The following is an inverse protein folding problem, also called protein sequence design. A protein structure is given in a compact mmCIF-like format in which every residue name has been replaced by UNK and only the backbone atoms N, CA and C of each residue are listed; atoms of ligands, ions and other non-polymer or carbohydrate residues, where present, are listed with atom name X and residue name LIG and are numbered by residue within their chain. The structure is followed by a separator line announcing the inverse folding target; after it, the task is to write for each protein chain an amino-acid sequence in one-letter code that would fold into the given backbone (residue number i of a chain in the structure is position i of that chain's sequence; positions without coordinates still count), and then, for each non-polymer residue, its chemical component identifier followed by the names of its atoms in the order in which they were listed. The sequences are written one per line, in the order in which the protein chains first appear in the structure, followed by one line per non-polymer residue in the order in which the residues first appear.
data_IF_979666952252
#
_entry.id   IF_979666952252
#
_cell.length_a   1.000
_cell.length_b   1.000
_cell.length_c   1.000
_cell.angle_alpha   90.00
_cell.angle_beta   90.00
_cell.angle_gamma   90.00
#
_symmetry.space_group_name_H-M   'P 1'
#
loop_
_entity.id
_entity.type
_entity.pdbx_description
1 polymer ?
#
# COMPACT_ATOMS: atom_id res chain seq x y z
N UNK A 1 -29.18 0.55 -26.74
CA UNK A 1 -27.69 1.48 -26.07
C UNK A 1 -27.38 0.58 -24.97
N UNK A 2 -28.54 -0.52 -24.51
CA UNK A 2 -27.24 -1.56 -23.71
C UNK A 2 -26.80 -2.66 -23.93
N UNK A 3 -26.75 -2.92 -25.34
CA UNK A 3 -25.64 -3.61 -26.00
C UNK A 3 -24.42 -3.12 -25.92
N UNK A 4 -24.24 -1.99 -26.05
CA UNK A 4 -22.85 -1.09 -26.22
C UNK A 4 -22.37 -1.28 -24.62
N UNK A 5 -22.81 -1.25 -23.74
CA UNK A 5 -22.59 -1.24 -22.22
C UNK A 5 -21.77 -2.81 -22.09
N UNK A 6 -22.21 -3.45 -22.14
CA UNK A 6 -21.97 -4.77 -22.02
C UNK A 6 -20.68 -5.47 -22.82
N UNK A 7 -20.44 -4.67 -23.75
CA UNK A 7 -19.12 -4.80 -24.71
C UNK A 7 -17.95 -4.06 -24.02
N UNK A 8 -17.92 -2.47 -23.71
CA UNK A 8 -17.08 -2.25 -23.24
C UNK A 8 -16.55 -2.49 -21.72
N UNK A 9 -17.65 -3.52 -20.83
CA UNK A 9 -17.41 -3.91 -20.12
C UNK A 9 -16.18 -5.26 -20.36
N UNK A 10 -16.33 -6.26 -21.19
CA UNK A 10 -16.25 -7.15 -21.69
C UNK A 10 -14.63 -6.76 -22.21
N UNK A 11 -13.88 -6.18 -23.15
CA UNK A 11 -12.92 -5.56 -23.35
C UNK A 11 -11.79 -4.99 -22.37
N UNK A 12 -12.40 -4.24 -21.27
CA UNK A 12 -12.03 -3.76 -20.24
C UNK A 12 -11.42 -4.71 -19.48
N UNK A 13 -12.10 -6.00 -18.62
CA UNK A 13 -11.98 -7.15 -18.43
C UNK A 13 -10.69 -8.39 -18.72
N UNK A 14 -11.19 -8.02 -20.15
CA UNK A 14 -10.34 -8.35 -21.07
C UNK A 14 -8.66 -7.74 -20.98
N UNK A 15 -8.86 -6.33 -20.92
CA UNK A 15 -7.72 -5.29 -21.00
C UNK A 15 -6.83 -5.72 -19.24
N UNK A 16 -7.64 -5.94 -18.29
CA UNK A 16 -7.55 -6.03 -16.79
C UNK A 16 -6.67 -7.66 -16.97
N UNK A 17 -7.02 -8.16 -17.66
CA UNK A 17 -6.87 -9.90 -17.38
C UNK A 17 -5.55 -10.04 -18.84
N UNK A 18 -5.30 -9.22 -19.31
CA UNK A 18 -4.20 -9.08 -20.32
C UNK A 18 -2.94 -8.41 -19.68
N UNK A 19 -3.49 -6.98 -19.03
CA UNK A 19 -2.48 -6.96 -18.34
C UNK A 19 -1.51 -7.31 -16.92
N UNK A 20 -2.87 -8.47 -16.46
CA UNK A 20 -2.65 -9.24 -15.63
C UNK A 20 -1.69 -10.57 -15.99
N UNK A 21 -1.62 -11.02 -16.92
CA UNK A 21 -1.00 -11.44 -18.13
C UNK A 21 0.28 -11.21 -19.18
N UNK A 22 0.31 -9.77 -18.99
CA UNK A 22 1.60 -9.50 -19.86
C UNK A 22 2.78 -8.83 -18.63
N UNK A 23 2.57 -8.78 -17.08
CA UNK A 23 3.32 -8.82 -16.54
C UNK A 23 4.46 -9.71 -16.01
N UNK A 24 3.85 -11.03 -15.82
CA UNK A 24 4.36 -11.93 -15.47
C UNK A 24 5.96 -12.36 -16.67
N UNK A 25 5.36 -11.81 -17.84
CA UNK A 25 6.63 -11.70 -18.93
C UNK A 25 7.77 -10.65 -18.61
N UNK A 26 7.23 -9.76 -18.13
CA UNK A 26 8.13 -8.46 -17.75
C UNK A 26 8.78 -8.33 -16.49
N UNK A 27 8.12 -9.47 -15.41
CA UNK A 27 8.96 -9.58 -14.38
C UNK A 27 10.14 -10.52 -14.73
N UNK A 28 10.65 -11.64 -15.46
CA UNK A 28 11.33 -12.36 -16.10
C UNK A 28 12.80 -11.72 -16.46
N UNK A 29 12.35 -10.32 -16.50
CA UNK A 29 13.65 -9.70 -17.20
C UNK A 29 14.48 -8.79 -16.02
N UNK A 30 13.96 -8.51 -15.36
CA UNK A 30 14.72 -7.98 -13.97
C UNK A 30 15.53 -8.96 -13.43
N UNK A 31 17.11 -8.70 -13.63
CA UNK A 31 18.32 -8.85 -12.75
C UNK A 31 18.24 -9.18 -11.21
N UNK A 32 18.39 -10.32 -11.00
CA UNK A 32 18.32 -10.29 -9.27
C UNK A 32 19.04 -9.13 -8.53
N UNK A 33 19.30 -8.10 -8.84
CA UNK A 33 19.85 -6.74 -8.35
C UNK A 33 19.83 -5.92 -7.09
N UNK A 34 18.93 -6.24 -6.45
CA UNK A 34 17.89 -6.09 -5.59
C UNK A 34 17.02 -4.75 -6.02
N UNK A 35 15.89 -4.30 -5.44
CA UNK A 35 15.37 -3.21 -5.87
C UNK A 35 15.44 -2.07 -4.47
N UNK A 36 15.43 -0.75 -4.75
CA UNK A 36 15.73 0.27 -4.04
C UNK A 36 14.61 1.29 -3.64
N UNK A 37 14.28 1.69 -2.51
CA UNK A 37 12.76 2.36 -1.65
C UNK A 37 12.00 1.27 -1.58
N UNK A 38 12.06 -0.65 -0.86
CA UNK A 38 11.32 -1.38 -0.73
C UNK A 38 10.29 -1.14 0.04
N UNK A 39 10.30 0.17 0.89
CA UNK A 39 9.57 0.57 1.68
C UNK A 39 8.23 1.18 0.97
N UNK A 40 8.35 1.78 -0.40
CA UNK A 40 7.65 2.19 -1.38
C UNK A 40 6.08 1.29 -1.30
N UNK A 41 6.71 0.05 -1.16
CA UNK A 41 5.50 -1.29 -1.67
C UNK A 41 4.70 -1.40 -0.31
N UNK A 42 5.03 -0.81 0.77
CA UNK A 42 4.33 -1.10 1.88
C UNK A 42 3.27 -0.17 2.18
N UNK A 43 1.87 -0.87 2.14
CA UNK A 43 0.51 -0.39 2.92
C UNK A 43 0.89 0.99 4.08
N UNK A 44 0.79 2.09 3.75
CA UNK A 44 1.29 3.41 5.06
C UNK A 44 -0.14 3.46 5.99
N UNK A 45 -1.29 2.53 5.92
CA UNK A 45 -2.23 1.95 6.56
C UNK A 45 -2.42 0.84 7.92
N UNK A 46 -2.15 1.16 9.06
CA UNK A 46 -2.87 0.21 10.13
C UNK A 46 -4.00 -0.79 9.49
N UNK A 47 -5.06 0.09 8.86
CA UNK A 47 -6.33 -1.07 8.26
C UNK A 47 -6.27 -1.80 7.77
N UNK A 48 -5.36 -1.62 6.33
CA UNK A 48 -4.54 -1.89 5.28
C UNK A 48 -3.86 -3.47 5.83
N UNK A 49 -2.86 -3.22 6.56
CA UNK A 49 -2.14 -3.71 7.42
C UNK A 49 -2.96 -5.22 8.28
N UNK A 50 -4.01 -4.83 8.66
CA UNK A 50 -4.65 -5.48 9.24
C UNK A 50 -5.75 -6.71 8.33
N UNK A 51 -5.72 -6.60 7.35
CA UNK A 51 -6.35 -6.72 6.38
C UNK A 51 -5.97 -7.61 5.25
N UNK A 52 -4.70 -7.73 5.97
CA UNK A 52 -3.64 -8.89 5.14
C UNK A 52 -2.51 -7.73 4.15
N UNK A 53 -3.01 -6.43 3.90
CA UNK A 53 -2.51 -6.01 2.72
C UNK A 53 -3.31 -5.86 1.37
N UNK A 54 -4.50 -6.40 1.69
CA UNK A 54 -5.65 -6.07 0.52
C UNK A 54 -6.24 -4.67 0.74
N UNK A 55 -6.57 -3.86 -0.72
CA UNK A 55 -6.74 -2.84 -0.83
C UNK A 55 -6.61 -1.91 -1.82
N UNK A 56 -6.50 -2.93 -2.80
CA UNK A 56 -6.40 -2.45 -4.34
C UNK A 56 -7.96 -2.09 -4.94
N UNK A 57 -8.99 -1.88 -4.36
CA UNK A 57 -10.31 -2.28 -4.83
C UNK A 57 -10.90 -1.44 -3.75
N UNK A 58 -10.25 -1.48 -2.52
CA UNK A 58 -11.22 -0.46 -1.74
C UNK A 58 -10.73 1.07 -1.39
N UNK A 59 -11.19 1.64 -0.40
CA UNK A 59 -11.67 3.49 -0.82
C UNK A 59 -12.20 4.05 0.03
N UNK A 60 -11.00 3.84 1.51
CA UNK A 60 -11.71 4.30 2.72
C UNK A 60 -10.88 4.65 3.88
N UNK A 61 -9.35 5.28 3.63
CA UNK A 61 -9.06 5.55 4.60
C UNK A 61 -7.63 6.69 3.67
N UNK A 62 -6.73 7.70 4.53
CA UNK A 62 -6.27 8.32 4.04
C UNK A 62 -4.75 8.17 3.16
N UNK A 63 -4.30 6.78 3.21
CA UNK A 63 -3.31 6.42 2.56
C UNK A 63 -3.66 5.56 1.47
N UNK A 64 -4.70 5.57 1.22
CA UNK A 64 -4.69 5.24 -0.64
C UNK A 64 -3.98 4.98 -1.42
N UNK A 65 -3.47 6.27 -1.41
CA UNK A 65 -2.40 6.95 -2.17
C UNK A 65 -1.42 5.96 -2.73
N UNK A 66 -0.83 5.20 -1.36
CA UNK A 66 0.28 4.41 -1.26
C UNK A 66 0.04 2.85 -2.29
N UNK A 67 -0.88 2.61 -2.17
CA UNK A 67 -1.98 1.39 -2.77
C UNK A 67 -2.01 1.60 -4.16
N UNK A 68 -3.43 2.33 -4.36
CA UNK A 68 -4.05 2.67 -5.26
C UNK A 68 -4.79 4.02 -5.62
N UNK A 69 -4.20 5.06 -6.56
CA UNK A 69 -4.34 6.57 -6.33
C UNK A 69 -5.75 6.88 -7.11
N UNK A 70 -6.62 5.45 -7.11
CA UNK A 70 -7.67 5.82 -7.12
C UNK A 70 -9.11 5.63 -6.37
N UNK A 71 -8.34 5.39 -5.19
CA UNK A 71 -8.72 5.02 -3.95
C UNK A 71 -9.17 6.58 -2.97
N UNK A 72 -8.34 7.89 -3.34
CA UNK A 72 -8.02 9.10 -2.20
C UNK A 72 -9.68 9.28 -2.94
N UNK A 73 -9.99 9.98 -1.37
CA UNK A 73 -11.05 11.14 -0.71
C UNK A 73 -12.28 10.18 -1.41
N UNK A 74 -12.82 8.57 -1.24
CA UNK A 74 -13.66 8.42 -1.33
C UNK A 74 -14.71 7.97 -0.20
N UNK A 75 -14.50 8.37 0.79
CA UNK A 75 -15.45 9.05 1.51
C UNK A 75 -15.36 10.71 1.50
N UNK A 76 -16.86 10.83 1.46
CA UNK A 76 -17.17 11.91 0.88
C UNK A 76 -17.12 13.97 1.09
N UNK A 77 -15.46 13.03 2.42
CA UNK A 77 -15.29 14.94 3.00
C UNK A 77 -13.81 14.50 2.53
N UNK A 78 -13.41 15.83 3.14
CA UNK A 78 -11.88 16.50 3.31
C UNK A 78 -11.21 15.00 4.26
N UNK A 79 -9.84 14.91 4.17
CA UNK A 79 -9.61 13.98 4.92
C UNK A 79 -8.07 14.31 5.07
N UNK A 80 -7.59 14.63 7.07
CA UNK A 80 -5.95 14.55 6.58
C UNK A 80 -6.01 12.96 7.26
N UNK A 81 -4.85 12.85 7.32
CA UNK A 81 -4.47 10.95 7.45
C UNK A 81 -3.53 11.22 8.36
N UNK A 82 -2.73 10.33 9.44
CA UNK A 82 -1.93 10.24 10.12
C UNK A 82 -1.53 8.77 9.89
N UNK A 83 -0.39 8.18 9.79
CA UNK A 83 0.01 6.44 10.44
C UNK A 83 1.76 6.72 10.88
N UNK A 84 1.85 6.29 12.28
CA UNK A 84 2.82 5.85 12.72
C UNK A 84 2.88 4.16 12.74
N UNK A 85 3.87 3.58 12.34
CA UNK A 85 4.11 1.70 12.20
C UNK A 85 5.57 1.60 13.36
N UNK A 86 5.47 0.98 13.84
CA UNK A 86 6.95 0.12 14.48
C UNK A 86 7.07 -1.27 13.29
N UNK A 87 8.17 -1.12 13.15
CA UNK A 87 8.89 -2.31 12.43
C UNK A 87 9.96 -3.38 13.51
N UNK A 88 10.69 -4.08 12.71
CA UNK A 88 11.61 -4.80 13.36
C UNK A 88 12.85 -3.78 13.31
N UNK A 89 13.97 -4.00 14.45
CA UNK A 89 14.93 -3.53 14.31
C UNK A 89 15.16 -2.03 14.91
N UNK A 90 14.19 -1.87 14.97
CA UNK A 90 13.55 -0.43 15.40
C UNK A 90 13.73 1.00 14.37
N UNK A 91 12.71 -0.11 13.29
CA UNK A 91 12.72 0.45 11.96
C UNK A 91 11.65 1.16 12.16
N UNK A 92 10.91 2.63 11.56
CA UNK A 92 9.59 3.22 11.68
C UNK A 92 9.26 3.58 10.42
N UNK A 93 8.22 3.31 10.54
CA UNK A 93 6.67 4.30 8.98
C UNK A 93 6.33 5.47 9.35
N UNK A 94 6.42 6.42 8.96
CA UNK A 94 5.79 7.59 9.16
C UNK A 94 5.02 7.55 8.08
N UNK A 95 3.62 8.26 7.90
CA UNK A 95 3.18 8.72 6.88
C UNK A 95 1.90 10.01 6.70
N UNK A 96 2.09 11.19 6.79
CA UNK A 96 1.08 12.15 6.31
C UNK A 96 0.50 12.31 5.26
N UNK A 97 -0.94 12.56 4.90
CA UNK A 97 -1.66 13.02 4.33
C UNK A 97 -2.85 13.48 4.69
N UNK A 98 -3.17 14.29 3.33
CA UNK A 98 -4.60 15.53 3.23
C UNK A 98 -4.65 15.33 2.02
N UNK A 99 -6.04 15.29 1.45
CA UNK A 99 -6.86 15.18 0.88
C UNK A 99 -8.31 15.83 0.25
N UNK A 100 -8.69 16.92 -0.61
CA UNK A 100 -9.24 17.43 -0.59
C UNK A 100 -10.31 17.12 -1.93
N UNK A 101 -11.55 16.63 -1.29
CA UNK A 101 -12.81 16.56 -2.86
C UNK A 101 -13.92 17.76 -3.38
N UNK A 102 -13.62 17.87 -4.98
CA UNK A 102 -13.81 18.53 -5.21
C UNK A 102 -14.91 18.71 -6.46
N UNK A 103 -16.83 17.80 -6.42
CA UNK A 103 -17.27 17.28 -7.03
C UNK A 103 -16.78 15.95 -7.51
N UNK A 104 -16.62 15.65 -8.65
CA UNK A 104 -15.86 14.53 -9.60
C UNK A 104 -14.33 14.47 -9.35
N UNK A 105 -13.62 15.58 -8.78
CA UNK A 105 -11.58 15.58 -8.80
C UNK A 105 -11.79 15.34 -7.20
N UNK A 106 -10.65 14.99 -7.09
CA UNK A 106 -10.36 14.68 -5.73
C UNK A 106 -8.83 15.03 -6.05
N UNK A 107 -8.03 15.72 -5.33
CA UNK A 107 -6.64 16.19 -4.66
C UNK A 107 -5.84 15.37 -3.75
N UNK A 108 -5.35 14.96 -3.50
CA UNK A 108 -4.42 14.97 -2.28
C UNK A 108 -2.95 15.07 -2.50
N UNK A 109 -2.46 15.71 -0.81
CA UNK A 109 -0.83 15.64 -1.14
C UNK A 109 -0.03 14.75 0.23
N UNK A 110 0.76 13.76 0.04
CA UNK A 110 1.15 12.80 1.48
C UNK A 110 2.68 13.06 1.24
N UNK A 111 3.10 12.62 2.56
CA UNK A 111 4.62 12.72 2.43
C UNK A 111 4.90 11.59 3.16
N UNK A 112 5.77 10.20 3.02
CA UNK A 112 5.79 9.29 3.78
C UNK A 112 7.71 9.30 4.08
N UNK A 113 7.73 8.95 5.25
CA UNK A 113 9.08 8.62 5.67
C UNK A 113 8.98 7.31 6.28
N UNK A 114 10.26 6.31 6.12
CA UNK A 114 10.88 5.26 6.52
C UNK A 114 12.28 4.97 7.22
N UNK A 115 12.25 5.26 8.32
CA UNK A 115 13.77 4.95 9.08
C UNK A 115 14.02 3.76 9.01
N UNK A 116 14.97 3.34 8.95
CA UNK A 116 15.57 2.13 8.86
C UNK A 116 16.21 1.68 9.84
N UNK A 117 16.56 2.52 10.91
CA UNK A 117 17.15 1.94 12.16
C UNK A 117 18.33 2.58 12.24
N UNK A 118 18.97 2.25 13.31
CA UNK A 118 20.42 2.58 13.83
C UNK A 118 21.04 1.63 13.16
N UNK A 119 22.02 1.25 12.62
CA UNK A 119 22.85 -0.21 12.30
C UNK A 119 24.45 -0.09 12.89
N UNK A 120 25.47 -1.03 13.54
CA UNK A 120 26.72 -0.74 13.75
C UNK A 120 27.68 -1.01 12.47
N UNK A 121 28.56 0.12 12.34
CA UNK A 121 29.25 0.24 11.18
C UNK A 121 30.18 -1.35 11.66
N UNK A 122 30.95 -1.69 10.44
CA UNK A 122 31.24 -2.88 10.47
C UNK A 122 33.17 -1.92 10.15
N UNK A 123 34.27 -2.88 11.47
CA UNK A 123 35.45 -2.31 11.29
C UNK A 123 36.27 -3.45 10.17
N UNK A 124 37.54 -2.52 9.78
CA UNK A 124 38.15 -3.46 8.70
C UNK A 124 38.91 -4.41 9.75
N UNK A 125 38.40 -5.69 9.06
CA UNK A 125 38.57 -7.15 10.16
C UNK A 125 37.08 -7.66 10.12
N UNK A 126 35.93 -7.08 10.15
CA UNK A 126 34.66 -8.02 10.03
C UNK A 126 33.94 -7.49 11.56
N UNK A 127 34.55 -6.83 12.51
CA UNK A 127 34.07 -6.90 14.38
C UNK A 127 33.23 -5.90 13.70
N UNK A 128 31.97 -5.64 14.69
CA UNK A 128 30.78 -4.80 14.82
C UNK A 128 31.48 -3.62 15.17
N UNK A 129 31.65 -2.18 15.21
CA UNK A 129 31.82 -0.66 16.23
C UNK A 129 30.21 -0.72 16.97
N UNK A 130 30.18 -1.39 17.97
CA UNK A 130 28.82 -1.45 18.84
C UNK A 130 28.91 0.65 19.02
N UNK A 131 30.10 1.33 19.17
CA UNK A 131 29.76 2.50 19.71
C UNK A 131 29.50 3.31 18.59
N UNK A 132 29.48 3.03 17.02
CA UNK A 132 29.54 4.03 15.75
C UNK A 132 28.24 3.38 15.14
N UNK A 133 27.75 4.08 14.90
CA UNK A 133 26.19 3.33 14.13
C UNK A 133 25.56 4.39 12.49
N UNK A 134 25.45 3.87 11.48
CA UNK A 134 24.75 4.91 10.77
C UNK A 134 23.08 4.65 10.94
N UNK A 135 22.73 5.70 10.02
CA UNK A 135 21.33 5.69 9.76
C UNK A 135 21.05 5.82 8.18
N UNK A 136 19.97 4.85 7.94
CA UNK A 136 19.75 4.57 6.54
C UNK A 136 18.02 5.19 6.45
N UNK A 137 17.46 6.05 5.60
CA UNK A 137 16.21 6.48 5.44
C UNK A 137 15.33 6.71 4.23
N UNK A 138 14.21 6.13 3.97
CA UNK A 138 13.65 6.21 2.59
C UNK A 138 12.78 7.63 3.07
N UNK A 139 12.14 8.50 1.88
CA UNK A 139 11.50 9.46 1.90
C UNK A 139 10.64 9.68 0.67
N UNK A 140 9.20 10.05 0.94
CA UNK A 140 8.79 10.31 -0.61
C UNK A 140 7.85 11.62 -0.46
N UNK A 141 7.22 12.15 -1.13
CA UNK A 141 6.52 13.53 -1.47
C UNK A 141 5.56 12.89 -2.53
N UNK A 142 4.07 13.16 -2.29
CA UNK A 142 3.61 12.52 -3.52
C UNK A 142 1.84 13.63 -3.29
N UNK A 143 2.23 13.94 -5.13
CA UNK A 143 0.87 14.26 -5.25
C UNK A 143 -0.24 13.89 -5.97
N UNK A 144 -1.16 13.47 -5.58
CA UNK A 144 -2.18 12.70 -6.15
C UNK A 144 -3.59 13.13 -6.92
N UNK A 145 -3.83 12.91 -7.82
CA UNK A 145 -5.26 13.35 -8.49
C UNK A 145 -6.19 12.02 -8.76
N UNK A 146 -7.34 12.31 -8.76
CA UNK A 146 -8.38 11.02 -8.99
C UNK A 146 -9.41 12.26 -9.32
N UNK A 147 -10.01 11.34 -10.55
CA UNK A 147 -11.32 11.68 -11.56
C UNK A 147 -12.34 10.41 -11.27
N UNK A 148 -13.61 10.90 -10.59
CA UNK A 148 -15.15 10.26 -10.96
C UNK A 148 -16.00 10.07 -11.90
N UNK A 149 -15.46 9.33 -12.84
CA UNK A 149 -16.19 9.03 -14.14
C UNK A 149 -17.47 8.16 -14.12
N UNK A 150 -18.90 8.34 -13.25
CA UNK A 150 -19.51 7.67 -13.32
C UNK A 150 -18.86 5.74 -12.19
N UNK A 151 -19.12 5.18 -12.68
CA UNK A 151 -18.87 4.08 -12.08
C UNK A 151 -17.33 3.84 -11.51
N UNK A 152 -16.81 4.14 -12.31
CA UNK A 152 -15.19 4.12 -12.27
C UNK A 152 -14.64 5.51 -11.62
N UNK A 153 -13.75 5.19 -10.94
CA UNK A 153 -12.19 6.25 -10.52
C UNK A 153 -11.08 5.77 -11.13
N UNK A 154 -10.17 6.76 -11.75
CA UNK A 154 -8.90 7.21 -11.96
C UNK A 154 -8.24 7.69 -11.32
N UNK A 155 -6.80 7.65 -11.02
CA UNK A 155 -6.34 8.28 -9.72
C UNK A 155 -4.69 7.97 -10.74
N UNK A 156 -4.32 9.32 -10.55
CA UNK A 156 -2.51 9.33 -10.73
C UNK A 156 -2.27 9.57 -9.55
N UNK A 157 -0.55 9.42 -9.74
CA UNK A 157 0.31 10.12 -8.40
C UNK A 157 1.61 10.11 -9.12
N UNK A 158 2.21 11.60 -9.01
CA UNK A 158 3.63 12.33 -9.39
C UNK A 158 4.21 11.83 -7.84
N UNK A 159 5.17 10.97 -8.09
CA UNK A 159 6.48 10.59 -6.45
C UNK A 159 7.37 11.69 -6.64
N UNK A 160 8.31 12.65 -5.65
CA UNK A 160 9.48 12.94 -5.69
C UNK A 160 9.91 11.94 -4.53
N UNK A 161 11.20 10.86 -4.67
CA UNK A 161 11.79 10.13 -3.93
C UNK A 161 13.29 10.56 -3.31
N UNK A 162 13.67 10.28 -2.32
CA UNK A 162 14.94 10.06 -1.90
C UNK A 162 15.42 8.73 -0.97
N UNK A 163 16.33 8.75 -0.93
CA UNK A 163 16.98 7.55 -0.21
C UNK A 163 18.30 8.36 0.06
N UNK A 164 18.70 8.03 1.55
CA UNK A 164 19.79 8.17 2.50
C UNK A 164 20.37 6.63 3.17
N UNK A 165 21.84 6.93 2.83
CA UNK A 165 22.45 5.37 3.75
C UNK A 165 23.76 6.00 4.16
N UNK A 166 23.57 6.14 5.27
CA UNK A 166 25.06 7.23 5.80
C UNK A 166 25.11 8.21 5.04
N UNK A 167 26.41 8.60 4.56
CA UNK A 167 27.15 9.53 4.01
C UNK A 167 26.48 9.53 2.26
N UNK A 168 26.01 8.39 1.92
CA UNK A 168 25.45 8.44 0.17
C UNK A 168 23.62 8.63 -0.09
N UNK A 169 23.69 9.14 -1.08
CA UNK A 169 21.63 9.93 -1.15
C UNK A 169 21.72 9.37 -2.62
N UNK A 170 20.35 9.05 -2.85
CA UNK A 170 19.79 9.15 -4.62
C UNK A 170 18.57 9.64 -4.27
N UNK A 171 18.33 10.41 -5.47
CA UNK A 171 16.80 11.07 -5.82
C UNK A 171 16.34 10.38 -6.94
N UNK A 172 14.77 10.51 -7.14
CA UNK A 172 14.29 9.75 -7.89
C UNK A 172 13.11 10.45 -8.46
N UNK A 173 11.99 9.62 -9.25
CA UNK A 173 10.86 10.14 -9.71
C UNK A 173 9.83 8.90 -9.60
N UNK A 174 8.86 9.02 -9.38
CA UNK A 174 7.70 7.84 -10.01
C UNK A 174 6.26 8.28 -10.44
N UNK A 175 5.87 7.47 -10.78
CA UNK A 175 4.32 7.87 -11.15
C UNK A 175 3.07 6.70 -10.73
N UNK A 176 2.31 6.50 -10.38
CA UNK A 176 1.54 5.44 -10.36
C UNK A 176 0.35 5.85 -10.95
N UNK A 177 -0.22 4.57 -11.06
CA UNK A 177 -1.85 4.46 -12.05
C UNK A 177 -2.84 4.04 -11.16
N UNK A 178 -3.55 4.38 -11.01
CA UNK A 178 -4.57 3.32 -10.34
C UNK A 178 -5.95 3.86 -11.35
N UNK A 179 -7.17 2.77 -10.91
CA UNK A 179 -8.13 2.51 -11.52
C UNK A 179 -8.91 1.63 -10.23
N UNK A 180 -10.46 2.43 -10.12
CA UNK A 180 -11.56 1.38 -9.80
C UNK A 180 -12.77 1.01 -10.04
N UNK A 181 -13.50 0.52 -10.42
CA UNK A 181 -14.75 0.17 -10.94
C UNK A 181 -15.87 -0.44 -10.09
N UNK A 182 -17.09 -0.01 -9.77
CA UNK A 182 -18.32 -0.17 -9.09
C UNK A 182 -18.77 -1.01 -9.72
N UNK A 183 -19.02 -2.44 -9.94
CA UNK A 183 -19.49 -3.59 -10.98
C UNK A 183 -20.78 -3.23 -10.84
N UNK A 184 -21.82 -3.81 -11.85
CA UNK A 184 -23.19 -3.79 -11.89
C UNK A 184 -23.64 -5.19 -10.01
N UNK A 185 -22.62 -5.56 -9.77
CA UNK A 185 -23.27 -6.76 -8.59
C UNK A 185 -23.33 -5.80 -7.89
N UNK A 186 -23.94 -5.72 -6.87
CA UNK A 186 -24.05 -5.15 -5.60
C UNK A 186 -22.95 -5.37 -4.28
N UNK A 187 -22.43 -4.25 -3.79
CA UNK A 187 -21.31 -3.89 -3.09
C UNK A 187 -20.33 -4.97 -3.61
N UNK A 188 -19.63 -5.62 -5.06
CA UNK A 188 -18.22 -5.85 -5.52
C UNK A 188 -18.21 -4.43 -6.17
N UNK A 189 -16.71 -4.45 -5.77
CA UNK A 189 -15.68 -3.02 -6.63
C UNK A 189 -14.62 -4.23 -7.14
N UNK A 190 -13.91 -3.68 -8.08
CA UNK A 190 -12.58 -3.89 -8.65
C UNK A 190 -11.98 -3.02 -8.56
N UNK A 191 -10.32 -3.23 -8.46
CA UNK A 191 -9.15 -2.46 -8.64
C UNK A 191 -8.32 -2.61 -9.25
N UNK A 192 -7.27 -2.18 -9.71
CA UNK A 192 -6.14 -2.33 -10.39
C UNK A 192 -5.27 -0.82 -9.91
N UNK A 193 -3.96 -0.93 -9.66
CA UNK A 193 -2.78 -0.22 -10.23
C UNK A 193 -1.71 -0.60 -10.48
N UNK A 194 -1.09 0.45 -10.93
CA UNK A 194 0.79 0.33 -11.14
C UNK A 194 0.87 1.46 -10.71
N UNK A 195 2.45 0.84 -9.78
CA UNK A 195 2.84 1.63 -8.45
C UNK A 195 4.25 1.36 -8.78
N UNK A 196 4.68 3.21 -8.51
CA UNK A 196 6.42 3.38 -8.68
C UNK A 196 6.83 2.87 -9.41
N UNK A 197 6.57 2.89 -10.83
CA UNK A 197 7.16 3.09 -11.63
C UNK A 197 7.95 4.23 -12.36
N UNK A 198 9.27 4.26 -12.06
CA UNK A 198 10.16 5.27 -12.31
C UNK A 198 11.95 4.90 -12.10
N UNK A 199 12.26 5.70 -11.41
CA UNK A 199 14.14 5.56 -11.86
C UNK A 199 14.60 6.25 -10.39
N UNK A 200 15.68 5.72 -10.10
CA UNK A 200 16.26 6.77 -9.06
C UNK A 200 17.46 7.00 -9.81
N UNK A 201 18.24 8.53 -9.50
CA UNK A 201 19.77 8.36 -9.79
C UNK A 201 20.59 7.06 -8.98
N UNK A 202 21.93 7.45 -9.93
CA UNK A 202 22.61 6.64 -9.48
C UNK A 202 23.73 6.30 -8.01
N UNK A 203 23.61 5.52 -7.46
CA UNK A 203 24.38 5.65 -6.58
C UNK A 203 25.91 4.45 -6.62
N UNK A 204 26.85 5.63 -6.94
CA UNK A 204 28.44 5.81 -7.02
C UNK A 204 27.82 5.67 -8.93
N UNK A 205 28.46 4.25 -9.14
CA UNK A 205 28.00 3.78 -10.63
C UNK A 205 27.18 3.09 -10.98
N UNK A 206 26.22 2.37 -9.80
CA UNK A 206 25.32 1.42 -10.12
C UNK A 206 24.03 2.40 -10.34
N UNK A 207 22.61 1.37 -11.01
CA UNK A 207 21.64 2.05 -10.68
C UNK A 207 20.78 0.96 -10.45
N UNK A 208 20.03 0.56 -9.04
CA UNK A 208 18.89 0.39 -9.10
C UNK A 208 17.58 0.25 -9.31
N UNK A 209 16.82 -0.33 -9.66
CA UNK A 209 15.41 -0.40 -9.82
C UNK A 209 14.53 0.17 -8.65
N UNK A 210 13.29 0.71 -9.03
CA UNK A 210 12.26 0.99 -7.88
C UNK A 210 11.40 -0.62 -7.83
N UNK A 211 10.77 -0.57 -6.90
CA UNK A 211 9.71 -1.32 -6.69
C UNK A 211 8.53 -1.36 -7.39
N UNK A 212 8.70 -1.36 -8.09
CA UNK A 212 7.56 -1.13 -9.14
C UNK A 212 6.40 -2.42 -9.10
N UNK A 213 5.16 -2.41 -8.86
CA UNK A 213 4.62 -2.96 -8.66
C UNK A 213 2.88 -3.24 -9.26
N UNK A 214 2.60 -4.19 -9.68
CA UNK A 214 1.09 -4.32 -9.95
C UNK A 214 0.22 -4.53 -9.01
N UNK A 215 -0.84 -3.89 -9.15
CA UNK A 215 -2.36 -4.55 -7.77
C UNK A 215 -3.54 -4.66 -8.46
N UNK A 216 -4.15 -5.78 -8.34
CA UNK A 216 -5.10 -5.77 -8.67
C UNK A 216 -6.25 -6.73 -7.33
N UNK A 217 -7.35 -6.48 -7.29
CA UNK A 217 -8.01 -6.86 -6.48
C UNK A 217 -9.58 -6.39 -6.77
N UNK A 218 -10.24 -7.28 -5.60
CA UNK A 218 -11.80 -6.58 -5.12
C UNK A 218 -11.80 -6.34 -3.79
N UNK A 219 -13.13 -5.96 -3.73
CA UNK A 219 -13.82 -6.20 -2.41
C UNK A 219 -15.37 -5.76 -2.56
N UNK A 220 -15.71 -6.77 -1.75
CA UNK A 220 -17.29 -7.19 -2.12
C UNK A 220 -17.91 -6.65 -0.46
N UNK A 221 -18.87 -6.37 -0.11
CA UNK A 221 -19.32 -5.33 0.90
C UNK A 221 -21.07 -6.23 1.15
N UNK A 222 -21.33 -6.52 1.85
CA UNK A 222 -22.63 -7.34 2.34
C UNK A 222 -22.88 -7.36 3.90
N UNK A 223 -23.98 -6.77 4.19
CA UNK A 223 -24.16 -7.05 5.38
C UNK A 223 -24.68 -7.96 5.97
N UNK A 224 -24.38 -8.86 7.31
CA UNK A 224 -24.65 -9.73 7.83
C UNK A 224 -25.81 -9.70 8.14
N UNK A 225 -26.45 -8.41 9.00
CA UNK A 225 -27.76 -8.06 9.26
C UNK A 225 -27.66 -6.75 9.87
N UNK A 226 -28.47 -6.13 9.73
CA UNK A 226 -29.06 -4.30 10.10
C UNK A 226 -27.83 -4.08 11.08
N UNK A 227 -27.44 -4.40 11.80
CA UNK A 227 -26.53 -3.68 12.98
C UNK A 227 -24.98 -4.08 12.49
N UNK A 228 -24.65 -5.36 11.87
CA UNK A 228 -23.59 -5.68 11.68
C UNK A 228 -22.94 -5.29 9.71
N UNK A 229 -21.94 -4.76 9.44
CA UNK A 229 -21.59 -4.75 8.12
C UNK A 229 -20.65 -5.74 8.12
N UNK A 230 -20.36 -6.06 6.81
CA UNK A 230 -19.35 -6.80 6.40
C UNK A 230 -18.46 -6.35 4.99
N UNK A 231 -17.21 -6.80 4.85
CA UNK A 231 -16.60 -6.69 4.08
C UNK A 231 -15.19 -7.92 3.29
N UNK A 232 -15.45 -8.57 2.30
CA UNK A 232 -14.46 -9.45 1.58
C UNK A 232 -13.51 -8.75 0.96
N UNK A 233 -11.94 -8.87 1.04
CA UNK A 233 -11.57 -8.31 0.32
C UNK A 233 -10.19 -9.09 0.10
N UNK A 234 -9.87 -9.16 -1.50
CA UNK A 234 -8.69 -10.13 -2.02
C UNK A 234 -8.07 -9.76 -3.07
N UNK A 235 -6.58 -9.75 -3.22
CA UNK A 235 -5.92 -8.90 -3.51
C UNK A 235 -5.05 -10.17 -4.27
N UNK A 236 -4.38 -9.50 -5.57
CA UNK A 236 -2.96 -10.14 -6.33
C UNK A 236 -2.28 -8.77 -6.76
N UNK A 237 -1.07 -9.27 -5.80
CA UNK A 237 0.07 -8.37 -6.35
C UNK A 237 1.06 -9.04 -7.17
N UNK A 238 2.07 -8.48 -8.24
CA UNK A 238 3.38 -8.83 -9.02
C UNK A 238 3.92 -7.31 -8.92
N UNK A 239 5.61 -7.91 -8.34
CA UNK A 239 6.17 -6.95 -8.38
C UNK A 239 7.25 -7.10 -9.93
N UNK A 240 7.75 -6.27 -9.77
CA UNK A 240 9.02 -6.32 -11.31
C UNK A 240 10.19 -7.47 -10.94
N UNK A 241 10.56 -7.70 -9.89
CA UNK A 241 11.46 -8.10 -9.24
C UNK A 241 11.21 -10.11 -9.07
N UNK A 242 9.76 -10.15 -9.59
CA UNK A 242 9.47 -11.77 -9.73
C UNK A 242 8.40 -11.73 -8.43
N UNK A 243 8.43 -11.25 -7.43
CA UNK A 243 7.42 -11.69 -6.40
C UNK A 243 6.11 -11.55 -6.34
N UNK A 244 5.39 -12.76 -6.29
CA UNK A 244 3.60 -12.63 -6.33
C UNK A 244 3.46 -12.70 -5.24
N UNK A 245 2.21 -12.17 -4.66
CA UNK A 245 1.53 -12.08 -3.58
C UNK A 245 0.13 -12.07 -3.69
N UNK A 246 -0.67 -12.57 -2.69
CA UNK A 246 -2.19 -12.94 -2.84
C UNK A 246 -2.59 -12.42 -1.24
N UNK A 247 -3.04 -10.48 -1.12
CA UNK A 247 -3.59 -10.74 0.36
C UNK A 247 -4.81 -10.78 0.23
N UNK A 248 -5.64 -11.44 1.55
CA UNK A 248 -6.95 -11.65 2.13
C UNK A 248 -7.38 -10.62 3.38
N UNK A 249 -8.42 -10.49 3.09
CA UNK A 249 -9.06 -9.69 4.27
C UNK A 249 -10.77 -9.91 4.49
N UNK A 250 -10.85 -10.01 6.34
CA UNK A 250 -12.05 -9.40 6.33
C UNK A 250 -12.74 -8.68 7.03
N UNK A 251 -13.42 -7.59 6.97
CA UNK A 251 -13.83 -6.44 8.22
C UNK A 251 -15.10 -6.72 8.61
N UNK A 252 -15.69 -7.04 9.86
CA UNK A 252 -16.79 -6.49 9.85
C UNK A 252 -16.86 -5.22 10.98
N UNK A 253 -18.02 -4.06 10.87
CA UNK A 253 -18.23 -3.23 11.60
C UNK A 253 -19.61 -3.30 12.21
N UNK A 254 -19.53 -3.38 13.39
CA UNK A 254 -20.59 -2.90 14.31
C UNK A 254 -20.49 -1.92 15.30
N UNK A 255 -21.55 -0.87 14.82
CA UNK A 255 -21.51 0.40 15.19
C UNK A 255 -20.37 1.10 14.90
N UNK A 256 -19.83 1.89 16.03
CA UNK A 256 -18.37 2.52 16.27
C UNK A 256 -16.76 2.04 15.89
N UNK A 257 -17.46 0.26 16.20
CA UNK A 257 -16.39 -0.43 16.63
C UNK A 257 -16.17 -1.39 15.30
N UNK A 258 -14.80 -1.75 14.27
CA UNK A 258 -14.59 -2.42 13.26
C UNK A 258 -13.43 -3.43 14.11
N UNK A 259 -13.95 -5.22 13.68
CA UNK A 259 -12.87 -5.79 13.98
C UNK A 259 -12.43 -6.47 12.40
N UNK A 260 -11.02 -6.66 12.30
CA UNK A 260 -10.30 -7.41 11.23
C UNK A 260 -9.58 -8.39 11.26
N UNK A 261 -9.29 -9.12 10.32
CA UNK A 261 -8.99 -10.30 9.87
C UNK A 261 -8.37 -10.41 8.43
N UNK A 262 -6.84 -11.02 8.47
CA UNK A 262 -6.00 -10.61 7.04
C UNK A 262 -5.04 -11.79 7.16
N UNK A 263 -4.79 -12.28 5.85
CA UNK A 263 -3.83 -13.39 5.52
C UNK A 263 -3.11 -12.42 4.14
N UNK A 264 -1.86 -12.78 4.40
CA UNK A 264 -0.82 -12.80 3.21
C UNK A 264 -0.06 -14.01 2.94
N UNK A 265 -1.25 -14.70 1.96
CA UNK A 265 -0.39 -15.56 0.70
C UNK A 265 0.75 -15.38 0.21
N UNK A 266 1.96 -16.76 0.23
CA UNK A 266 2.41 -16.57 -1.08
C UNK A 266 3.53 -15.54 -0.40
N UNK A 267 4.17 -15.05 1.23
CA UNK A 267 4.35 -13.54 1.57
C UNK A 267 5.68 -14.45 2.29
N UNK A 268 6.70 -14.31 1.93
CA UNK A 268 7.94 -14.85 2.60
C UNK A 268 8.06 -14.32 4.15
N UNK A 269 7.93 -13.25 4.65
CA UNK A 269 7.92 -13.12 6.01
C UNK A 269 6.92 -12.81 6.87
N UNK A 270 5.88 -12.94 6.29
CA UNK A 270 4.48 -13.26 7.41
C UNK A 270 3.64 -13.51 6.36
N UNK A 271 2.08 -13.95 7.36
CA UNK A 271 1.35 -14.99 7.06
C UNK A 271 -0.33 -14.03 7.96
N UNK A 272 -0.17 -13.88 9.33
CA UNK A 272 -1.18 -13.52 9.66
C UNK A 272 -1.39 -12.37 10.05
N UNK A 273 -2.37 -11.68 10.26
CA UNK A 273 -2.40 -9.93 10.98
C UNK A 273 -3.90 -10.00 11.63
N UNK A 274 -4.37 -9.08 12.30
CA UNK A 274 -6.05 -8.77 12.93
C UNK A 274 -5.27 -7.22 13.60
N UNK A 275 -6.97 -6.73 13.32
CA UNK A 275 -6.92 -5.74 13.35
C UNK A 275 -8.25 -4.67 14.20
N UNK A 276 -8.42 -3.61 15.29
CA UNK A 276 -9.60 -3.11 15.19
C UNK A 276 -9.33 -1.59 15.12
N UNK A 277 -10.80 -1.24 14.93
CA UNK A 277 -10.75 0.06 14.24
C UNK A 277 -12.03 0.88 15.23
N UNK A 278 -11.94 2.13 16.09
CA UNK A 278 -12.58 2.73 16.25
C UNK A 278 -12.83 4.02 15.65
N UNK A 279 -14.34 4.11 15.51
CA UNK A 279 -15.06 5.26 14.98
C UNK A 279 -16.05 6.62 15.89
N UNK A 280 -15.87 7.48 16.28
CA UNK A 280 -16.10 8.18 16.99
C UNK A 280 -16.11 10.09 16.40
N UNK A 281 -17.36 9.84 15.70
CA UNK A 281 -17.61 10.59 14.79
C UNK A 281 -17.02 11.04 13.37
N UNK A 282 -15.75 12.24 13.29
CA UNK A 282 -15.29 11.97 12.27
C UNK A 282 -13.89 11.45 12.60
N UNK A 283 -13.03 11.24 13.50
CA UNK A 283 -12.19 10.63 14.43
C UNK A 283 -12.39 9.26 13.74
N UNK A 284 -11.70 8.33 13.08
CA UNK A 284 -10.97 6.89 13.44
C UNK A 284 -10.01 7.16 13.32
N UNK A 285 -9.46 5.90 14.38
CA UNK A 285 -8.32 4.89 15.14
C UNK A 285 -8.26 3.67 14.64
N UNK A 286 -7.60 3.39 13.96
CA UNK A 286 -7.17 2.03 13.81
C UNK A 286 -5.87 1.67 14.43
N UNK A 287 -6.04 -0.02 14.94
CA UNK A 287 -4.60 -0.50 15.15
C UNK A 287 -4.92 -1.90 14.99
N UNK A 288 -3.44 -2.34 14.36
CA UNK A 288 -3.11 -3.35 13.55
C UNK A 288 -2.39 -4.19 14.22
N UNK A 289 -2.11 -5.72 14.75
CA UNK A 289 -1.65 -6.88 14.75
C UNK A 289 -0.83 -7.42 14.04
N UNK A 290 0.37 -7.49 13.54
CA UNK A 290 0.86 -8.54 12.51
C UNK A 290 1.97 -9.46 13.25
N UNK A 291 1.73 -10.75 12.38
CA UNK A 291 2.87 -12.17 13.19
C UNK A 291 3.47 -12.31 12.13
N UNK A 292 4.85 -11.81 12.27
CA UNK A 292 5.73 -11.95 11.26
C UNK A 292 6.27 -13.87 11.40
N UNK A 293 6.79 -14.43 10.48
CA UNK A 293 7.58 -15.74 10.25
C UNK A 293 8.96 -15.80 10.96
N UNK A 294 8.87 -16.74 12.13
CA UNK A 294 10.08 -16.59 13.10
C UNK A 294 11.57 -16.94 12.46
N UNK A 295 11.65 -16.38 11.02
CA UNK A 295 13.45 -16.99 10.12
C UNK A 295 14.27 -15.50 10.98
N UNK A 296 13.90 -14.77 11.38
CA UNK A 296 14.60 -13.90 12.20
C UNK A 296 15.12 -13.92 13.68
N UNK A 297 15.81 -14.37 13.96
CA UNK A 297 16.61 -15.09 15.29
C UNK A 297 16.42 -14.14 16.06
N UNK A 298 15.27 -13.74 16.41
CA UNK A 298 14.82 -12.10 17.66
C UNK A 298 14.09 -12.99 18.47
N UNK A 299 14.40 -13.33 20.02
CA UNK A 299 13.45 -14.18 20.88
C UNK A 299 12.37 -13.47 21.52
N UNK A 300 11.96 -12.47 20.79
CA UNK A 300 11.00 -11.90 20.92
C UNK A 300 9.73 -12.00 19.64
N UNK A 301 8.56 -12.62 19.62
CA UNK A 301 7.52 -11.75 18.70
C UNK A 301 7.95 -10.49 18.58
N UNK A 302 8.18 -9.95 17.44
CA UNK A 302 8.31 -8.44 17.37
C UNK A 302 6.89 -7.79 17.19
N UNK A 303 6.49 -6.56 18.33
CA UNK A 303 5.00 -6.18 18.30
C UNK A 303 4.99 -4.76 17.25
N UNK A 304 4.55 -5.32 16.46
CA UNK A 304 4.38 -4.04 15.02
C UNK A 304 2.67 -3.31 15.20
N UNK A 305 2.55 -2.55 16.23
CA UNK A 305 1.52 -1.39 16.00
C UNK A 305 1.68 -0.18 14.71
N UNK A 306 0.49 -0.34 13.98
CA UNK A 306 0.68 0.79 13.22
C UNK A 306 -1.02 1.44 13.77
N UNK A 307 -1.06 2.75 13.83
CA UNK A 307 -1.62 3.98 14.46
C UNK A 307 -2.19 4.75 13.49
N UNK A 308 -3.48 4.43 12.58
CA UNK A 308 -3.68 5.39 11.38
C UNK A 308 -4.85 7.10 12.58
N UNK A 309 -4.78 7.55 12.53
CA UNK A 309 -5.83 8.89 12.70
C UNK A 309 -6.32 9.39 11.12
N UNK A 310 -7.62 9.31 10.85
CA UNK A 310 -8.47 10.06 10.13
C UNK A 310 -9.58 10.93 10.59
N UNK A 311 -9.39 12.72 10.23
CA UNK A 311 -9.91 13.74 10.45
C UNK A 311 -10.86 13.88 9.30
#
# INVERSE_FOLDING_TARGET
MFIFRTTMIQHLLILLLAAAGVMPAYAFLYEKGGTCLPSLSLPASARMRALGDAGAADVRDGAYASVNPAGIAAIDDDLIFLEHMNYFMDMKSEYLSATLKYERLSVGVAVQYFDMGAAPLTRDGGDYDEANTFHAYDAAVMLTSKVTLGAFNVGATIKGLRESIWTQSMNGIACDLGATWRTPVQGLIAGAALMNAGYMSALAENRYPLSTLFRTGVVYSRPVNESVKSKLLLDMNMSADGYFTMPAGVELTYSALSFRAGYHFLHDTRSFSAGVGLVFGNLTIDYCYIRYLDDINAGSTPQFFALGIGI
#
